data_IF_902196275531
#
_entry.id   IF_902196275531
#
_cell.length_a   1.000
_cell.length_b   1.000
_cell.length_c   1.000
_cell.angle_alpha   90.00
_cell.angle_beta   90.00
_cell.angle_gamma   90.00
#
_symmetry.space_group_name_H-M   'P 1'
#
loop_
_entity.id
_entity.type
_entity.pdbx_description
1 polymer ?
#
# COMPACT_ATOMS: atom_id res chain seq x y z
N UNK A 1 21.21 4.73 19.14
CA UNK A 1 19.82 4.92 18.61
C UNK A 1 19.79 2.96 18.14
N UNK A 2 18.72 2.41 18.74
CA UNK A 2 18.31 0.95 18.68
C UNK A 2 17.10 1.23 17.19
N UNK A 3 17.87 0.73 15.90
CA UNK A 3 17.15 0.87 14.74
C UNK A 3 15.58 -0.40 14.76
N UNK A 4 14.44 0.53 14.49
CA UNK A 4 13.45 -0.27 14.55
C UNK A 4 12.73 -1.56 13.80
N UNK A 5 13.46 -2.65 14.35
CA UNK A 5 12.43 -3.64 13.53
C UNK A 5 11.70 -3.58 12.62
N UNK A 6 11.58 -3.93 11.26
CA UNK A 6 10.70 -4.52 10.38
C UNK A 6 9.32 -5.09 10.69
N UNK A 7 7.92 -4.27 10.96
CA UNK A 7 6.66 -4.50 11.49
C UNK A 7 6.30 -5.95 11.02
N UNK A 8 6.55 -5.52 9.23
CA UNK A 8 5.94 -7.13 9.12
C UNK A 8 7.15 -7.62 7.81
N UNK A 9 6.94 -8.65 7.85
CA UNK A 9 8.06 -9.20 7.13
C UNK A 9 8.25 -10.33 6.08
N UNK A 10 6.71 -10.14 5.09
CA UNK A 10 6.75 -10.81 4.12
C UNK A 10 7.37 -11.65 3.12
N UNK A 11 8.72 -10.96 2.89
CA UNK A 11 9.70 -11.57 2.21
C UNK A 11 10.17 -12.82 3.16
N UNK A 12 9.76 -13.29 4.43
CA UNK A 12 10.14 -14.33 5.38
C UNK A 12 9.58 -15.96 4.93
N UNK A 13 9.29 -15.64 3.38
CA UNK A 13 8.45 -16.79 2.79
C UNK A 13 6.86 -16.67 2.55
N UNK A 14 6.36 -16.45 4.01
CA UNK A 14 4.78 -16.26 4.53
C UNK A 14 4.20 -15.63 3.32
N UNK A 15 4.59 -14.59 2.41
CA UNK A 15 3.92 -13.99 1.00
C UNK A 15 4.57 -14.35 -0.39
N UNK A 16 4.25 -14.97 -1.17
CA UNK A 16 5.34 -14.83 -2.49
C UNK A 16 4.32 -13.61 -3.28
N UNK A 17 5.41 -13.37 -4.19
CA UNK A 17 5.31 -12.28 -4.99
C UNK A 17 4.49 -12.71 -6.19
N UNK A 18 3.73 -12.11 -6.99
CA UNK A 18 2.97 -13.12 -7.94
C UNK A 18 1.92 -13.63 -8.03
N UNK A 19 1.09 -13.70 -6.67
CA UNK A 19 0.44 -14.96 -5.91
C UNK A 19 -1.04 -13.73 -5.48
N UNK A 20 -1.97 -14.41 -5.42
CA UNK A 20 -2.92 -13.82 -4.89
C UNK A 20 -2.75 -13.22 -3.23
N UNK A 21 -2.52 -14.35 -2.62
CA UNK A 21 -1.82 -14.46 -1.10
C UNK A 21 -2.58 -14.26 -0.20
N UNK A 22 -4.18 -13.84 -0.28
CA UNK A 22 -5.51 -13.25 0.44
C UNK A 22 -5.73 -14.52 1.88
N UNK A 23 -5.48 -13.85 2.61
CA UNK A 23 -6.00 -14.60 3.85
C UNK A 23 -6.91 -13.83 4.98
N UNK A 24 -7.90 -14.25 5.80
CA UNK A 24 -8.61 -13.50 6.38
C UNK A 24 -8.06 -12.79 7.27
N UNK A 25 -9.24 -10.94 7.01
CA UNK A 25 -8.70 -10.27 8.02
C UNK A 25 -9.52 -10.27 9.73
N UNK A 26 -8.80 -10.46 10.66
CA UNK A 26 -9.84 -10.32 12.08
C UNK A 26 -10.05 -8.13 11.97
N UNK A 27 -11.13 -8.14 11.75
CA UNK A 27 -11.57 -6.05 11.45
C UNK A 27 -11.45 -5.50 12.64
N UNK A 28 -10.98 -6.63 14.29
CA UNK A 28 -10.16 -5.47 15.06
C UNK A 28 -8.84 -5.09 14.57
N UNK A 29 -8.01 -5.97 13.78
CA UNK A 29 -6.95 -5.27 12.83
C UNK A 29 -7.02 -4.58 11.87
N UNK A 30 -8.25 -4.07 11.38
CA UNK A 30 -8.42 -2.86 10.27
C UNK A 30 -7.57 -2.39 10.17
N UNK A 31 -7.14 -1.55 11.07
CA UNK A 31 -6.05 -0.70 10.74
C UNK A 31 -4.75 -0.40 11.77
N UNK A 32 -3.80 0.16 11.07
CA UNK A 32 -2.63 -0.51 11.84
C UNK A 32 -2.03 1.20 12.06
N UNK A 33 -1.87 1.47 13.15
CA UNK A 33 -0.77 2.47 13.30
C UNK A 33 -0.06 2.48 14.14
N UNK A 34 1.06 3.36 13.86
CA UNK A 34 2.51 3.30 14.30
C UNK A 34 2.84 4.67 14.12
N UNK A 35 4.42 4.86 15.50
CA UNK A 35 4.76 6.22 15.49
C UNK A 35 5.10 6.89 14.47
N UNK A 36 4.90 6.99 13.50
CA UNK A 36 4.96 7.89 12.16
C UNK A 36 3.52 8.19 11.38
N UNK A 37 2.59 7.95 12.70
CA UNK A 37 0.84 8.18 12.02
C UNK A 37 1.56 10.13 11.66
N UNK A 38 1.72 10.44 12.39
CA UNK A 38 1.91 12.29 12.37
C UNK A 38 2.59 12.76 11.35
N UNK A 39 3.82 12.01 10.97
CA UNK A 39 4.51 12.91 9.53
C UNK A 39 3.61 11.97 8.38
N UNK A 40 2.95 10.40 8.57
CA UNK A 40 2.43 10.52 7.43
C UNK A 40 0.98 11.28 7.09
N UNK A 41 0.05 11.92 7.99
CA UNK A 41 -0.54 12.22 8.03
C UNK A 41 0.01 13.97 7.54
N UNK A 42 1.01 14.27 8.08
CA UNK A 42 1.85 15.62 7.17
C UNK A 42 1.75 15.45 6.26
N UNK A 43 2.89 14.48 5.30
CA UNK A 43 3.17 14.37 3.91
C UNK A 43 1.88 13.91 3.25
N UNK A 44 0.76 13.53 3.21
CA UNK A 44 -0.70 13.41 2.86
C UNK A 44 -1.20 15.15 2.82
N UNK A 45 -1.22 15.58 3.67
CA UNK A 45 -1.68 17.10 3.83
C UNK A 45 -0.88 17.82 2.46
N UNK A 46 0.52 17.43 2.92
CA UNK A 46 1.03 18.26 1.80
C UNK A 46 1.19 18.20 0.28
N UNK A 47 1.01 16.67 0.08
CA UNK A 47 0.73 15.94 -1.06
C UNK A 47 -0.67 16.60 -1.90
N UNK A 48 -1.98 16.68 -0.49
CA UNK A 48 -2.70 16.76 -1.16
C UNK A 48 -2.87 18.92 -1.39
N UNK A 49 -2.37 19.56 -0.82
CA UNK A 49 -2.35 20.90 -1.24
C UNK A 49 -1.62 21.36 -2.23
N UNK A 50 -0.65 20.50 -2.51
CA UNK A 50 0.77 20.81 -4.11
C UNK A 50 -0.03 20.01 -5.35
N UNK A 51 -0.69 19.02 -5.05
CA UNK A 51 -0.49 18.07 -6.70
C UNK A 51 -2.26 17.16 -6.30
N UNK A 52 -2.84 17.81 -5.48
CA UNK A 52 -4.36 17.22 -5.42
C UNK A 52 -5.15 16.23 -6.28
N UNK A 53 -5.08 17.13 -7.79
CA UNK A 53 -5.33 16.17 -8.82
C UNK A 53 -4.52 14.56 -9.02
N UNK A 54 -3.48 14.86 -8.90
CA UNK A 54 -2.83 13.44 -8.70
C UNK A 54 -2.91 12.41 -7.79
N UNK A 55 -2.92 12.95 -5.89
CA UNK A 55 -3.50 12.38 -5.38
C UNK A 55 -4.97 11.81 -4.46
N UNK A 56 -5.55 12.63 -5.26
CA UNK A 56 -7.77 12.36 -4.87
C UNK A 56 -8.34 12.52 -6.25
N UNK A 57 -8.74 11.83 -6.76
CA UNK A 57 -10.04 11.65 -7.51
C UNK A 57 -11.67 10.53 -7.40
N UNK A 58 -12.62 11.44 -7.46
CA UNK A 58 -13.87 10.86 -7.42
C UNK A 58 -14.81 10.87 -8.78
N UNK A 59 -15.28 9.64 -9.07
CA UNK A 59 -16.75 9.81 -10.01
C UNK A 59 -17.96 10.00 -8.88
N UNK A 60 -18.72 11.10 -9.96
CA UNK A 60 -20.16 11.40 -9.67
C UNK A 60 -21.01 10.36 -9.01
N UNK A 61 -21.70 10.92 -7.76
CA UNK A 61 -22.55 9.90 -7.13
C UNK A 61 -21.76 8.43 -6.33
N UNK A 62 -20.19 8.24 -5.96
CA UNK A 62 -19.67 8.42 -5.01
C UNK A 62 -19.38 8.74 -3.79
N UNK A 63 -19.98 9.97 -3.29
CA UNK A 63 -19.65 10.78 -2.26
C UNK A 63 -20.62 9.80 -0.92
N UNK A 64 -21.81 9.18 -0.97
CA UNK A 64 -22.06 8.09 -0.09
C UNK A 64 -21.83 7.52 0.40
N UNK A 65 -20.95 6.58 -0.41
CA UNK A 65 -20.26 5.05 -0.03
C UNK A 65 -18.69 5.87 0.49
N UNK A 66 -18.40 7.09 -0.17
CA UNK A 66 -17.28 7.68 1.04
C UNK A 66 -17.77 7.99 2.48
N UNK A 67 -19.02 8.45 2.22
CA UNK A 67 -19.02 8.65 3.62
C UNK A 67 -19.31 7.82 4.60
N UNK A 68 -19.61 6.13 3.91
CA UNK A 68 -20.01 5.33 4.59
C UNK A 68 -18.52 4.44 5.38
N UNK A 69 -17.44 5.22 4.45
CA UNK A 69 -16.26 4.76 4.90
C UNK A 69 -15.42 5.64 5.77
N UNK A 70 -16.03 6.91 5.45
CA UNK A 70 -15.68 8.10 6.82
C UNK A 70 -16.10 7.58 8.10
N UNK A 71 -17.36 7.15 8.39
CA UNK A 71 -18.35 6.67 9.01
C UNK A 71 -17.74 5.56 9.69
N UNK A 72 -17.34 4.34 9.10
CA UNK A 72 -16.83 2.89 9.79
C UNK A 72 -15.61 3.02 9.87
N UNK A 73 -14.40 4.32 9.49
CA UNK A 73 -13.36 4.20 9.70
C UNK A 73 -13.17 5.24 11.05
N UNK A 74 -14.27 5.93 11.20
CA UNK A 74 -14.10 7.00 12.42
C UNK A 74 -14.59 6.24 13.45
N UNK A 75 -15.47 4.86 13.96
CA UNK A 75 -15.68 4.43 14.34
C UNK A 75 -14.51 3.64 14.78
N UNK A 76 -14.23 2.91 13.69
CA UNK A 76 -12.89 1.88 14.05
C UNK A 76 -11.74 2.31 15.12
N UNK A 77 -11.54 3.40 14.51
CA UNK A 77 -10.62 4.45 15.40
C UNK A 77 -10.82 4.82 16.56
N UNK A 78 -11.76 5.52 16.58
CA UNK A 78 -12.01 5.54 18.14
C UNK A 78 -12.67 4.27 18.92
N UNK A 79 -12.93 3.08 18.26
CA UNK A 79 -12.76 2.26 19.53
C UNK A 79 -11.60 1.40 19.95
N UNK A 80 -10.39 1.31 18.60
CA UNK A 80 -9.36 0.73 18.80
C UNK A 80 -8.18 1.35 19.55
N UNK A 81 -8.36 2.85 18.67
CA UNK A 81 -6.92 3.94 19.17
C UNK A 81 -7.57 4.76 19.93
N UNK A 82 -8.40 4.68 21.02
CA UNK A 82 -9.19 5.97 21.86
C UNK A 82 -7.64 6.79 22.33
N UNK A 83 -6.90 6.26 22.64
CA UNK A 83 -5.65 7.18 23.39
C UNK A 83 -4.94 8.26 22.09
N UNK A 84 -5.30 8.09 20.81
CA UNK A 84 -5.00 9.19 19.41
C UNK A 84 -6.47 9.47 19.28
N UNK A 85 -7.54 8.98 18.89
CA UNK A 85 -8.41 9.56 18.26
C UNK A 85 -9.85 10.06 19.47
N UNK A 86 -10.17 11.14 19.24
CA UNK A 86 -11.53 11.44 19.64
C UNK A 86 -12.55 12.39 18.63
N UNK A 87 -13.84 12.06 19.71
CA UNK A 87 -15.13 12.72 18.63
C UNK A 87 -15.07 14.05 19.07
N UNK A 88 -15.28 14.91 17.90
CA UNK A 88 -15.40 16.28 17.98
C UNK A 88 -16.42 16.43 17.38
N UNK A 89 -17.69 16.33 17.41
CA UNK A 89 -18.63 16.81 17.32
C UNK A 89 -18.84 15.63 16.34
N UNK A 90 -19.82 16.15 15.13
CA UNK A 90 -19.60 15.10 13.63
C UNK A 90 -18.19 14.43 13.29
N UNK A 91 -17.20 15.71 13.38
CA UNK A 91 -15.90 15.33 12.99
C UNK A 91 -15.05 14.47 14.17
N UNK A 92 -13.89 13.64 13.86
CA UNK A 92 -12.53 13.46 13.90
C UNK A 92 -11.76 13.99 14.23
N UNK A 93 -10.54 13.90 15.68
CA UNK A 93 -9.54 14.59 15.74
C UNK A 93 -8.64 13.23 16.61
N UNK A 94 -7.50 13.76 16.18
CA UNK A 94 -5.96 13.04 16.32
C UNK A 94 -5.74 14.00 17.25
N UNK A 95 -4.91 13.11 18.23
CA UNK A 95 -4.20 13.79 19.44
C UNK A 95 -2.99 13.26 19.03
N UNK A 96 -1.70 14.67 19.00
CA UNK A 96 -0.63 14.19 19.18
C UNK A 96 0.15 13.58 20.32
N UNK A 97 1.42 13.38 20.46
CA UNK A 97 2.48 12.83 21.51
C UNK A 97 1.81 13.05 23.00
N UNK A 98 2.22 14.47 22.34
CA UNK A 98 2.04 16.34 23.52
C UNK A 98 0.36 16.26 24.09
N UNK A 99 -0.19 15.04 23.51
CA UNK A 99 -1.22 15.41 24.04
C UNK A 99 -1.84 16.94 23.29
N UNK A 100 -1.78 17.39 22.20
CA UNK A 100 -2.39 18.69 21.08
C UNK A 100 -3.26 18.43 20.17
N UNK A 101 -4.35 18.71 20.53
CA UNK A 101 -5.53 18.59 19.53
C UNK A 101 -4.81 18.97 17.95
N UNK A 102 -5.22 17.87 16.64
CA UNK A 102 -4.91 18.46 15.34
C UNK A 102 -6.47 19.23 15.18
N UNK A 103 -6.50 19.41 13.96
CA UNK A 103 -7.77 19.83 13.37
C UNK A 103 -8.81 19.10 13.31
N UNK A 104 -10.24 19.08 13.55
CA UNK A 104 -10.53 18.27 13.11
C UNK A 104 -11.22 17.83 12.07
N UNK A 105 -11.01 16.57 11.70
CA UNK A 105 -11.30 16.19 10.37
C UNK A 105 -12.73 15.97 10.01
N UNK A 106 -13.19 15.83 8.94
CA UNK A 106 -14.60 15.28 8.47
C UNK A 106 -15.32 16.19 7.75
N UNK A 107 -16.56 16.90 8.21
CA UNK A 107 -17.35 16.82 7.08
C UNK A 107 -17.51 18.46 6.77
N UNK A 108 -16.38 19.05 6.98
CA UNK A 108 -15.52 20.43 6.65
C UNK A 108 -15.22 19.96 5.56
N UNK A 109 -14.73 18.88 4.92
CA UNK A 109 -13.93 18.43 4.06
C UNK A 109 -15.11 18.04 2.96
N UNK A 110 -15.41 18.50 1.42
CA UNK A 110 -16.46 18.35 0.81
C UNK A 110 -16.01 17.19 -0.35
N UNK A 111 -15.03 16.31 0.62
CA UNK A 111 -14.82 15.17 -0.09
C UNK A 111 -14.18 13.42 0.72
N UNK A 112 -15.34 12.94 1.20
CA UNK A 112 -15.86 12.09 2.48
C UNK A 112 -14.25 11.15 2.14
N UNK A 113 -13.77 10.52 1.34
CA UNK A 113 -13.12 9.67 1.25
C UNK A 113 -11.80 10.13 1.26
N UNK A 114 -11.39 11.47 0.93
CA UNK A 114 -9.98 12.40 1.54
C UNK A 114 -9.94 12.66 3.12
N UNK A 115 -11.19 13.22 3.29
CA UNK A 115 -11.23 13.38 5.00
C UNK A 115 -11.24 11.76 5.45
N UNK A 116 -11.37 10.84 5.12
CA UNK A 116 -11.05 9.71 5.69
C UNK A 116 -9.39 9.15 5.64
N UNK A 117 -8.59 9.28 4.43
CA UNK A 117 -8.02 9.42 4.36
C UNK A 117 -6.76 10.07 5.21
N UNK A 118 -7.08 11.12 5.25
CA UNK A 118 -6.16 12.27 6.71
C UNK A 118 -6.72 12.08 7.75
N UNK A 119 -7.59 10.80 8.24
CA UNK A 119 -7.24 10.14 9.58
C UNK A 119 -6.28 8.63 9.51
N UNK A 120 -6.08 8.15 8.61
CA UNK A 120 -5.07 7.04 8.60
C UNK A 120 -3.91 7.16 7.31
N UNK A 121 -2.87 5.85 7.68
CA UNK A 121 -1.70 5.54 7.27
C UNK A 121 -1.95 5.27 6.06
N UNK A 122 -2.73 4.61 5.82
CA UNK A 122 -3.51 3.82 4.62
C UNK A 122 -3.71 4.27 3.09
N UNK A 123 -3.68 4.72 2.26
CA UNK A 123 -4.08 4.93 1.03
C UNK A 123 -5.27 4.33 0.77
N UNK A 124 -6.37 4.94 0.36
CA UNK A 124 -7.67 4.49 0.32
C UNK A 124 -8.73 4.30 -1.11
N UNK A 125 -9.06 2.78 -1.19
CA UNK A 125 -9.31 2.81 -3.07
C UNK A 125 -10.53 2.64 -2.94
N UNK A 126 -11.69 3.10 -3.11
CA UNK A 126 -12.94 2.67 -3.47
C UNK A 126 -12.99 1.93 -4.85
N UNK A 127 -13.74 0.79 -4.80
CA UNK A 127 -14.23 -0.13 -6.34
C UNK A 127 -15.87 -0.29 -6.12
N UNK A 128 -16.42 0.52 -6.86
CA UNK A 128 -17.59 -0.44 -7.58
C UNK A 128 -18.09 -1.29 -8.19
N UNK A 129 -19.15 -2.19 -8.45
CA UNK A 129 -19.54 -3.12 -9.61
C UNK A 129 -20.32 -2.71 -10.49
N UNK A 130 -20.05 -2.59 -11.76
CA UNK A 130 -21.32 -1.82 -12.89
C UNK A 130 -21.20 -3.08 -13.94
N UNK A 131 -21.87 -3.21 -14.79
CA UNK A 131 -21.73 -4.21 -15.81
C UNK A 131 -20.19 -4.55 -16.95
N UNK A 132 -19.14 -3.51 -16.26
CA UNK A 132 -17.79 -3.78 -17.48
C UNK A 132 -17.29 -4.11 -15.64
N UNK A 133 -17.40 -4.54 -14.56
CA UNK A 133 -17.17 -5.27 -13.62
C UNK A 133 -16.67 -4.44 -12.36
N UNK A 134 -16.23 -4.87 -11.58
CA UNK A 134 -15.25 -4.00 -10.74
C UNK A 134 -13.99 -2.58 -10.88
N UNK A 135 -14.67 -1.78 -10.72
CA UNK A 135 -13.83 -0.77 -10.82
C UNK A 135 -13.83 0.47 -9.73
N UNK A 136 -12.68 1.17 -10.54
CA UNK A 136 -11.80 2.15 -9.35
C UNK A 136 -13.02 3.85 -9.75
N UNK A 137 -13.26 3.99 -8.57
CA UNK A 137 -14.57 4.92 -8.72
C UNK A 137 -14.36 6.10 -7.46
N UNK A 138 -13.65 6.10 -6.71
CA UNK A 138 -12.80 7.19 -5.86
C UNK A 138 -11.45 6.64 -5.37
N UNK A 139 -10.55 7.52 -5.41
CA UNK A 139 -9.36 7.17 -4.56
C UNK A 139 -8.52 8.31 -3.87
N UNK A 140 -7.84 8.02 -2.93
CA UNK A 140 -7.05 8.65 -2.20
C UNK A 140 -5.75 8.13 -2.09
N UNK A 141 -5.08 7.82 -2.85
CA UNK A 141 -3.72 7.69 -3.19
C UNK A 141 -2.30 8.37 -3.23
N UNK A 142 -1.90 8.66 -1.81
CA UNK A 142 -0.39 9.89 -1.19
C UNK A 142 0.09 8.88 -1.56
N UNK A 143 0.46 7.55 -1.43
CA UNK A 143 1.83 7.03 -1.40
C UNK A 143 1.44 5.57 -2.39
N UNK A 144 1.79 5.70 -3.65
CA UNK A 144 1.69 4.99 -4.47
C UNK A 144 2.95 3.96 -4.76
N UNK A 145 3.33 2.76 -5.29
CA UNK A 145 4.14 1.79 -5.48
C UNK A 145 4.65 2.13 -6.66
N UNK A 146 5.09 2.63 -7.59
CA UNK A 146 4.98 2.24 -9.10
C UNK A 146 3.81 2.55 -9.76
N UNK A 147 2.77 3.30 -9.33
CA UNK A 147 1.87 3.39 -10.36
C UNK A 147 0.91 4.82 -9.82
N UNK A 148 0.11 5.23 -11.10
CA UNK A 148 -0.38 6.59 -10.95
C UNK A 148 -1.76 6.09 -10.79
N UNK A 149 -2.22 7.21 -9.92
CA UNK A 149 -4.06 6.70 -9.21
C UNK A 149 -5.09 7.25 -10.94
N UNK A 150 -4.39 8.39 -11.41
CA UNK A 150 -5.35 8.87 -12.68
C UNK A 150 -5.18 7.96 -13.79
N UNK A 151 -4.09 6.93 -14.12
CA UNK A 151 -4.18 6.20 -14.95
C UNK A 151 -4.99 5.00 -14.53
N UNK A 152 -5.42 4.73 -13.60
CA UNK A 152 -6.01 3.68 -13.15
C UNK A 152 -7.73 3.66 -12.80
N UNK A 153 -7.42 5.01 -12.92
CA UNK A 153 -8.88 5.62 -12.30
C UNK A 153 -9.97 5.20 -13.69
N UNK A 154 -11.31 4.85 -12.83
CA UNK A 154 -12.51 4.40 -13.70
C UNK A 154 -12.38 2.78 -14.71
N UNK A 155 -10.87 2.64 -14.09
CA UNK A 155 -11.00 1.49 -15.42
C UNK A 155 -11.14 -0.12 -13.65
N UNK A 156 -11.60 -1.09 -15.00
CA UNK A 156 -12.16 -2.71 -14.23
C UNK A 156 -10.51 -3.15 -13.81
N UNK A 157 -10.74 -3.75 -13.37
CA UNK A 157 -10.09 -4.90 -11.86
C UNK A 157 -9.10 -5.02 -13.43
N UNK A 158 -9.36 -6.30 -14.23
CA UNK A 158 -8.14 -6.87 -15.01
C UNK A 158 -7.65 -5.57 -16.02
N UNK A 159 -8.36 -4.36 -16.28
CA UNK A 159 -7.32 -3.46 -16.68
C UNK A 159 -6.33 -2.62 -16.03
N UNK A 160 -6.74 -2.02 -15.02
CA UNK A 160 -5.99 -1.70 -13.68
C UNK A 160 -4.30 -3.10 -13.46
N UNK A 161 -5.11 -4.24 -13.15
CA UNK A 161 -3.80 -5.42 -13.77
C UNK A 161 -3.08 -5.31 -14.64
N UNK A 162 -3.80 -5.16 -15.95
CA UNK A 162 -3.31 -5.55 -17.17
C UNK A 162 -1.69 -5.41 -17.16
N UNK A 163 -0.56 -4.27 -16.55
CA UNK A 163 0.49 -4.24 -16.21
C UNK A 163 1.26 -5.29 -15.61
N UNK A 164 0.31 -5.87 -15.00
CA UNK A 164 1.09 -6.96 -14.05
C UNK A 164 1.36 -8.42 -14.56
N UNK A 165 2.79 -8.80 -14.50
CA UNK A 165 2.71 -10.30 -15.22
C UNK A 165 2.17 -11.32 -15.04
N UNK A 166 1.01 -11.64 -15.88
CA UNK A 166 0.01 -12.61 -15.74
C UNK A 166 -1.24 -12.89 -15.21
N UNK A 167 -1.51 -11.58 -14.97
CA UNK A 167 -2.94 -10.88 -14.11
C UNK A 167 -3.54 -9.75 -15.18
N UNK A 168 -2.90 -10.10 -16.51
CA UNK A 168 -3.70 -9.50 -17.59
C UNK A 168 -5.26 -9.54 -18.05
N UNK A 169 -5.70 -9.00 -18.77
CA UNK A 169 -7.25 -9.41 -19.33
C UNK A 169 -7.22 -10.93 -19.73
N UNK A 170 -8.03 -11.71 -19.65
CA UNK A 170 -8.40 -13.05 -20.49
C UNK A 170 -7.22 -14.27 -19.43
N UNK A 171 -6.49 -13.66 -18.71
CA UNK A 171 -5.68 -14.67 -17.73
C UNK A 171 -6.15 -15.27 -16.32
N UNK A 172 -6.46 -16.51 -16.08
CA UNK A 172 -6.94 -17.31 -15.11
C UNK A 172 -6.77 -16.37 -13.77
N UNK A 173 -5.66 -15.49 -12.98
CA UNK A 173 -5.67 -15.08 -11.98
C UNK A 173 -6.26 -13.56 -12.22
N UNK A 174 -6.45 -13.35 -13.70
CA UNK A 174 -7.52 -11.74 -13.58
C UNK A 174 -8.89 -12.13 -12.74
N UNK A 175 -9.37 -13.62 -14.30
CA UNK A 175 -10.38 -13.97 -13.49
C UNK A 175 -11.11 -14.40 -12.18
N UNK A 176 -10.05 -14.82 -11.53
CA UNK A 176 -10.38 -15.48 -9.88
C UNK A 176 -9.95 -13.97 -9.30
N UNK A 177 -9.57 -13.03 -9.29
CA UNK A 177 -10.14 -11.87 -8.58
C UNK A 177 -11.22 -11.56 -8.76
N UNK A 178 -11.84 -11.24 -10.11
CA UNK A 178 -13.07 -11.01 -10.34
C UNK A 178 -14.20 -11.84 -9.20
N UNK A 179 -13.71 -12.90 -9.38
CA UNK A 179 -14.34 -14.16 -8.43
C UNK A 179 -14.68 -13.68 -7.32
N UNK A 180 -13.25 -13.36 -6.70
CA UNK A 180 -13.06 -12.97 -5.05
C UNK A 180 -13.83 -11.84 -4.79
N UNK A 181 -13.64 -10.86 -5.66
CA UNK A 181 -14.49 -9.65 -5.18
C UNK A 181 -16.07 -9.56 -5.42
N UNK A 182 -16.82 -10.80 -6.35
CA UNK A 182 -17.97 -11.16 -6.22
C UNK A 182 -18.42 -11.82 -4.96
N UNK A 183 -17.52 -12.45 -4.39
CA UNK A 183 -17.59 -13.61 -3.83
C UNK A 183 -17.56 -12.78 -1.95
N UNK A 184 -16.98 -11.37 -1.74
CA UNK A 184 -17.23 -11.27 -0.88
C UNK A 184 -18.50 -10.55 0.19
N UNK A 185 -18.04 -10.68 1.44
CA UNK A 185 -19.67 -10.84 1.92
C UNK A 185 -19.88 -10.58 3.44
N UNK A 186 -19.11 -9.53 3.68
CA UNK A 186 -18.76 -8.69 4.92
C UNK A 186 -17.70 -8.93 5.36
N UNK A 187 -17.17 -9.84 5.52
CA UNK A 187 -15.87 -10.25 5.87
C UNK A 187 -14.42 -9.36 5.25
N UNK A 188 -13.43 -8.73 6.17
CA UNK A 188 -12.22 -8.71 5.47
C UNK A 188 -11.49 -9.36 5.02
N UNK A 189 -10.41 -9.29 3.91
CA UNK A 189 -9.17 -10.07 3.59
C UNK A 189 -7.78 -9.12 3.65
N UNK A 190 -6.98 -9.76 4.11
CA UNK A 190 -5.67 -9.21 4.01
C UNK A 190 -4.64 -9.70 3.15
N UNK A 191 -3.60 -9.58 2.43
CA UNK A 191 -2.34 -9.95 1.64
C UNK A 191 -1.25 -9.19 2.07
N UNK A 192 -0.63 -9.26 1.69
CA UNK A 192 0.98 -8.46 1.70
C UNK A 192 1.55 -8.29 0.32
N UNK A 193 2.37 -6.98 -0.19
CA UNK A 193 2.77 -7.27 -1.09
C UNK A 193 4.67 -6.25 -1.16
N UNK A 194 5.39 -6.49 -1.64
CA UNK A 194 6.31 -6.32 -1.04
C UNK A 194 7.76 -5.57 -2.29
N UNK A 195 8.25 -5.16 -2.28
CA UNK A 195 9.24 -4.29 -3.30
C UNK A 195 10.11 -3.84 -2.38
N UNK A 196 11.27 -3.76 -3.26
CA UNK A 196 12.84 -2.59 -2.94
C UNK A 196 12.97 -1.55 -3.23
N UNK A 197 13.11 -0.50 -3.12
CA UNK A 197 13.17 1.24 -3.47
C UNK A 197 14.50 1.37 -3.70
N UNK A 198 14.76 2.87 -4.03
CA UNK A 198 15.78 3.37 -3.34
C UNK A 198 15.26 4.53 -3.00
N UNK A 199 16.04 4.83 -1.55
CA UNK A 199 15.45 6.53 -0.53
C UNK A 199 13.78 5.57 0.01
N UNK A 200 13.55 6.46 0.97
CA UNK A 200 12.81 6.92 1.72
C UNK A 200 11.23 7.53 1.54
N UNK A 201 11.44 7.84 0.20
CA UNK A 201 10.33 8.71 -0.35
C UNK A 201 8.95 7.66 -0.30
N UNK A 202 8.27 8.30 0.32
CA UNK A 202 6.31 7.91 0.58
C UNK A 202 5.91 7.74 -0.90
N UNK A 203 5.71 8.83 -1.57
CA UNK A 203 5.17 9.53 -2.89
C UNK A 203 5.90 8.75 -3.65
N UNK A 204 5.77 7.32 -4.34
CA UNK A 204 6.47 6.93 -5.37
C UNK A 204 5.90 6.55 -6.40
N UNK A 205 5.02 7.60 -7.33
CA UNK A 205 4.39 7.23 -8.48
C UNK A 205 5.43 6.83 -9.50
N UNK A 206 4.78 5.92 -10.53
CA UNK A 206 5.43 5.76 -12.18
C UNK A 206 3.97 5.89 -13.26
N UNK A 207 3.73 6.98 -13.95
CA UNK A 207 3.12 6.51 -15.49
C UNK A 207 3.50 5.12 -15.93
N UNK A 208 2.35 4.91 -17.17
CA UNK A 208 2.60 3.39 -17.52
C UNK A 208 3.55 3.57 -18.31
N UNK A 209 3.78 4.81 -19.53
CA UNK A 209 5.46 5.40 -19.60
C UNK A 209 6.38 5.16 -19.11
N UNK A 210 6.35 5.69 -18.12
CA UNK A 210 7.96 5.79 -17.47
C UNK A 210 8.21 4.06 -16.70
N UNK A 211 6.87 3.73 -17.02
CA UNK A 211 7.23 1.92 -16.29
C UNK A 211 8.06 1.32 -17.16
N UNK A 212 7.45 1.66 -18.42
CA UNK A 212 8.22 0.85 -19.98
C UNK A 212 9.10 1.48 -20.33
N UNK A 213 9.14 2.52 -19.61
CA UNK A 213 10.57 2.74 -20.05
C UNK A 213 12.01 2.46 -19.11
N UNK A 214 11.50 2.24 -17.80
CA UNK A 214 12.22 1.64 -16.39
C UNK A 214 12.42 0.46 -17.32
N UNK A 215 11.80 -0.70 -17.77
CA UNK A 215 11.53 -2.04 -18.08
C UNK A 215 12.23 -2.09 -19.37
N UNK A 216 12.75 -1.37 -20.23
CA UNK A 216 13.07 -1.29 -21.26
C UNK A 216 14.72 -0.96 -21.37
N UNK A 217 14.80 -0.15 -20.58
CA UNK A 217 16.15 0.51 -19.96
C UNK A 217 17.11 0.17 -18.82
N UNK A 218 16.17 -0.50 -17.92
CA UNK A 218 16.90 -1.61 -16.70
C UNK A 218 17.68 -0.45 -15.92
N UNK A 219 17.58 0.54 -16.11
CA UNK A 219 18.69 1.60 -14.95
C UNK A 219 18.44 0.82 -13.51
N UNK A 220 19.96 1.25 -13.05
CA UNK A 220 20.19 0.70 -11.95
C UNK A 220 19.74 1.45 -10.77
N UNK A 221 19.13 1.51 -9.63
CA UNK A 221 18.53 1.68 -8.61
C UNK A 221 20.10 2.88 -7.63
N UNK A 222 20.45 2.09 -8.12
CA UNK A 222 22.01 2.01 -6.96
C UNK A 222 23.07 2.52 -7.81
N UNK A 223 23.08 3.86 -8.37
CA UNK A 223 24.39 4.13 -8.88
C UNK A 223 25.64 4.38 -8.86
N UNK A 224 25.90 4.64 -7.44
CA UNK A 224 26.76 4.14 -6.63
C UNK A 224 27.39 2.99 -5.72
N UNK A 225 26.82 1.91 -6.49
CA UNK A 225 26.90 0.78 -6.01
C UNK A 225 26.48 0.25 -4.49
N UNK A 226 26.00 1.83 -3.19
CA UNK A 226 25.56 1.52 -2.05
C UNK A 226 24.48 1.29 -1.73
N UNK A 227 24.44 -0.40 -2.06
CA UNK A 227 23.14 -0.83 -1.62
C UNK A 227 22.56 -0.68 0.37
N UNK A 228 23.29 -0.89 0.75
CA UNK A 228 23.73 -0.25 2.21
C UNK A 228 22.99 0.58 2.36
N UNK A 229 23.30 1.92 2.34
CA UNK A 229 22.75 2.93 2.34
C UNK A 229 21.84 3.46 1.70
N UNK A 230 21.28 3.04 0.60
CA UNK A 230 20.13 3.51 -0.26
C UNK A 230 18.89 2.75 -0.29
N UNK A 231 19.26 0.91 0.07
CA UNK A 231 17.67 -0.20 -0.44
C UNK A 231 16.91 0.24 1.21
N UNK A 232 15.65 0.49 0.69
CA UNK A 232 14.68 0.52 1.69
C UNK A 232 13.48 -0.75 0.33
N UNK A 233 13.17 -1.74 2.15
CA UNK A 233 12.49 -2.39 1.99
C UNK A 233 10.84 -1.67 2.26
N UNK A 234 10.46 -2.13 0.77
CA UNK A 234 8.26 -0.95 1.25
C UNK A 234 7.35 -2.15 0.77
N UNK A 235 7.02 -2.23 2.37
CA UNK A 235 5.74 -3.63 2.27
C UNK A 235 4.50 -2.77 2.28
N UNK A 236 3.82 -3.73 1.83
CA UNK A 236 2.56 -3.18 1.51
C UNK A 236 1.51 -4.06 1.71
N UNK A 237 0.71 -3.56 3.20
CA UNK A 237 -0.58 -4.26 3.79
C UNK A 237 -1.49 -3.96 3.33
N UNK A 238 -2.12 -4.86 2.33
CA UNK A 238 -3.29 -4.64 1.37
C UNK A 238 -4.49 -5.21 2.55
N UNK A 239 -5.60 -4.36 2.19
CA UNK A 239 -6.47 -5.00 3.04
C UNK A 239 -7.94 -4.58 2.09
N UNK A 240 -8.63 -5.61 1.88
CA UNK A 240 -10.65 -5.35 1.13
C UNK A 240 -11.23 -5.99 2.04
N UNK A 241 -12.51 -4.66 2.51
CA UNK A 241 -13.40 -5.06 2.86
C UNK A 241 -15.10 -4.77 1.97
N UNK A 242 -15.78 -5.56 2.03
CA UNK A 242 -17.07 -5.07 1.40
C UNK A 242 -17.74 -4.29 2.61
N UNK A 243 -18.35 -3.09 1.90
CA UNK A 243 -19.08 -1.91 2.72
C UNK A 243 -20.39 -2.89 2.85
N UNK A 244 -20.92 -2.56 3.87
CA UNK A 244 -22.33 -3.04 4.84
C UNK A 244 -23.55 -2.44 3.80
N UNK A 245 -23.20 -1.26 3.68
CA UNK A 245 -24.64 -0.27 2.83
C UNK A 245 -24.40 -0.14 1.78
N UNK A 246 -23.55 0.60 1.11
CA UNK A 246 -23.01 1.07 -0.11
C UNK A 246 -22.77 -0.69 -1.11
N UNK A 247 -22.35 -1.49 -0.73
CA UNK A 247 -21.65 -2.99 -1.31
C UNK A 247 -20.89 -2.56 -2.27
N UNK A 248 -20.12 -1.97 -2.30
CA UNK A 248 -18.64 -0.95 -2.90
C UNK A 248 -17.64 -2.02 -2.06
N UNK A 249 -16.57 -2.39 -2.47
CA UNK A 249 -15.30 -2.95 -2.11
C UNK A 249 -14.19 -1.69 -1.68
N UNK A 250 -13.74 -1.83 -0.57
CA UNK A 250 -12.85 -0.56 0.09
C UNK A 250 -11.41 -1.25 0.44
N UNK A 251 -10.77 -1.08 -0.75
CA UNK A 251 -9.62 -1.50 -0.66
C UNK A 251 -8.43 -0.31 0.18
N UNK A 252 -7.52 -0.94 1.19
CA UNK A 252 -6.71 -0.09 1.30
C UNK A 252 -5.30 -0.70 1.62
N UNK A 253 -4.31 0.33 1.71
CA UNK A 253 -2.87 0.16 1.44
C UNK A 253 -1.85 1.00 2.49
N UNK A 254 -1.73 0.16 3.51
CA UNK A 254 -0.42 0.43 4.38
C UNK A 254 1.19 0.14 3.98
N UNK A 255 1.68 1.06 3.63
CA UNK A 255 2.88 1.75 3.50
C UNK A 255 4.27 1.37 4.94
N UNK A 256 4.63 0.24 4.75
CA UNK A 256 5.63 0.16 5.91
C UNK A 256 7.08 0.47 5.16
N UNK A 257 8.26 1.08 5.18
CA UNK A 257 9.36 1.33 4.72
C UNK A 257 10.48 1.63 5.73
N UNK A 258 11.48 0.63 5.45
CA UNK A 258 12.30 0.00 6.54
C UNK A 258 13.74 0.24 5.63
N UNK A 259 14.90 0.83 6.23
CA UNK A 259 16.05 0.82 5.42
C UNK A 259 16.34 -0.61 5.32
N UNK A 260 17.13 -1.58 4.35
CA UNK A 260 17.02 -3.01 4.09
C UNK A 260 18.41 -3.26 5.21
N UNK A 261 19.16 -2.19 6.03
CA UNK A 261 20.11 -2.82 6.61
C UNK A 261 19.99 -2.68 7.77
N UNK A 262 18.47 -3.04 8.15
CA UNK A 262 17.75 -3.11 9.68
C UNK A 262 17.69 -4.49 9.91
N UNK A 263 17.46 -5.85 8.68
CA UNK A 263 17.65 -6.89 8.65
C UNK A 263 19.18 -7.12 9.57
N UNK A 264 20.24 -5.97 9.51
CA UNK A 264 21.02 -6.62 10.18
C UNK A 264 21.61 -6.59 11.70
N UNK A 265 20.02 -6.54 12.17
CA UNK A 265 19.98 -6.35 13.60
C UNK A 265 18.94 -6.95 14.33
N UNK A 266 17.85 -7.61 13.01
CA UNK A 266 16.79 -8.83 13.25
C UNK A 266 17.33 -10.13 14.35
N UNK A 267 16.59 -10.62 14.96
CA UNK A 267 16.58 -12.06 15.51
C UNK A 267 16.73 -12.76 14.87
N UNK A 268 15.78 -13.01 13.51
CA UNK A 268 15.68 -13.78 12.73
C UNK A 268 16.35 -13.37 11.51
N UNK A 269 17.61 -12.57 11.86
CA UNK A 269 18.31 -12.20 10.40
C UNK A 269 18.70 -13.65 9.56
N UNK A 270 19.26 -14.44 10.00
CA UNK A 270 20.00 -15.23 9.02
C UNK A 270 18.29 -15.84 7.95
N UNK A 271 17.58 -16.06 8.42
CA UNK A 271 16.46 -17.22 7.89
C UNK A 271 16.04 -16.00 6.86
N UNK A 272 15.39 -14.41 7.66
CA UNK A 272 14.85 -13.72 6.58
C UNK A 272 16.05 -13.65 5.58
N UNK A 273 17.00 -12.99 5.55
CA UNK A 273 17.92 -13.01 4.67
C UNK A 273 17.77 -13.69 3.30
N UNK A 274 18.20 -14.94 3.40
CA UNK A 274 18.07 -16.42 2.81
C UNK A 274 16.73 -16.19 2.05
N UNK A 275 15.67 -16.44 2.70
CA UNK A 275 14.03 -16.48 2.46
C UNK A 275 14.13 -15.40 1.32
N UNK A 276 14.78 -13.95 1.70
CA UNK A 276 14.71 -12.54 0.83
C UNK A 276 15.50 -13.04 -0.64
N UNK A 277 16.57 -13.57 -0.37
CA UNK A 277 17.61 -13.72 -1.50
C UNK A 277 16.98 -14.81 -2.53
N UNK A 278 16.23 -15.59 -1.63
CA UNK A 278 15.25 -16.75 -2.71
C UNK A 278 14.42 -16.74 -3.58
N UNK A 279 13.83 -15.18 -2.45
CA UNK A 279 12.57 -15.36 -3.71
C UNK A 279 12.67 -13.89 -4.61
N UNK A 280 13.97 -13.21 -4.19
CA UNK A 280 14.23 -12.10 -5.70
C UNK A 280 15.09 -13.12 -6.90
N UNK A 281 16.02 -14.28 -6.29
CA UNK A 281 16.10 -15.35 -7.44
C UNK A 281 14.82 -16.21 -8.04
N UNK A 282 13.90 -16.17 -8.12
CA UNK A 282 12.94 -16.75 -8.10
C UNK A 282 12.21 -15.70 -8.83
N UNK A 283 12.01 -15.03 -9.23
CA UNK A 283 11.62 -13.89 -9.87
C UNK A 283 12.37 -14.16 -11.21
N UNK A 284 11.07 -14.22 -12.46
CA UNK A 284 11.41 -14.12 -14.08
C UNK A 284 11.93 -12.86 -14.72
N UNK A 285 12.24 -12.51 -15.64
CA UNK A 285 12.75 -11.42 -16.18
C UNK A 285 11.46 -10.44 -16.48
N UNK A 286 10.12 -10.61 -16.69
CA UNK A 286 9.25 -9.81 -16.88
C UNK A 286 8.45 -9.43 -15.31
N UNK A 287 8.89 -9.95 -14.25
CA UNK A 287 8.53 -9.63 -13.06
C UNK A 287 9.72 -8.85 -12.76
N UNK A 288 10.75 -8.89 -12.92
CA UNK A 288 12.03 -8.10 -12.76
C UNK A 288 11.70 -7.08 -13.04
N UNK A 289 11.56 -6.66 -14.15
CA UNK A 289 11.31 -5.71 -14.99
C UNK A 289 10.21 -4.79 -14.79
N UNK A 290 8.86 -5.78 -14.48
CA UNK A 290 7.46 -4.77 -13.11
C UNK A 290 8.26 -4.24 -12.37
N UNK A 291 8.77 -5.17 -11.40
CA UNK A 291 9.18 -3.95 -9.81
C UNK A 291 10.17 -3.60 -9.82
N UNK A 292 11.47 -2.89 -11.49
CA UNK A 292 12.08 -2.74 -11.80
C UNK A 292 13.58 -2.90 -11.13
N UNK A 293 13.62 -4.44 -11.40
CA UNK A 293 14.97 -4.73 -10.08
C UNK A 293 15.80 -5.54 -11.24
N UNK A 294 15.47 -5.89 -12.24
CA UNK A 294 16.53 -6.33 -13.02
C UNK A 294 17.73 -6.01 -13.02
N UNK A 295 18.04 -4.89 -12.71
CA UNK A 295 19.73 -4.34 -12.31
C UNK A 295 20.33 -4.48 -11.57
N UNK A 296 19.58 -4.44 -10.81
CA UNK A 296 20.29 -5.23 -9.28
C UNK A 296 20.24 -5.88 -8.48
N UNK A 297 19.35 -6.77 -9.36
CA UNK A 297 18.51 -8.14 -8.61
C UNK A 297 20.03 -8.37 -8.27
N UNK A 298 21.17 -9.21 -8.52
CA UNK A 298 22.23 -9.89 -8.17
C UNK A 298 22.86 -9.34 -7.05
N UNK A 299 22.84 -7.71 -7.75
CA UNK A 299 23.82 -7.41 -5.86
C UNK A 299 22.86 -7.27 -4.96
N UNK A 300 21.12 -7.07 -4.57
CA UNK A 300 21.19 -7.59 -3.76
C UNK A 300 20.73 -8.34 -2.89
N UNK A 301 20.64 -9.78 -4.17
CA UNK A 301 21.27 -10.97 -3.37
C UNK A 301 22.06 -10.66 -3.15
N UNK A 302 23.35 -10.49 -3.69
CA UNK A 302 24.43 -10.89 -2.56
C UNK A 302 24.49 -10.21 -1.51
N UNK A 303 24.34 -8.79 -1.16
CA UNK A 303 24.04 -8.19 -0.27
C UNK A 303 23.18 -8.59 1.04
N UNK A 304 22.23 -9.72 0.93
CA UNK A 304 21.11 -10.35 1.75
C UNK A 304 22.20 -11.99 2.05
N UNK A 305 22.92 -12.22 0.65
CA UNK A 305 23.99 -13.32 1.03
C UNK A 305 24.94 -13.00 2.37
N UNK A 306 25.70 -11.63 2.45
CA UNK A 306 26.44 -11.61 2.78
C UNK A 306 26.06 -11.86 4.16
N UNK A 307 24.50 -10.55 4.38
CA UNK A 307 24.36 -10.09 5.57
C UNK A 307 23.70 -11.66 6.38
N UNK A 308 23.57 -13.30 5.59
CA UNK A 308 23.37 -14.01 6.47
C UNK A 308 24.16 -15.12 6.68
N UNK A 309 25.41 -14.62 6.39
CA UNK A 309 26.83 -15.30 6.63
C UNK A 309 26.92 -14.60 7.91
N UNK A 310 27.05 -13.28 8.42
CA UNK A 310 27.12 -12.46 9.06
C UNK A 310 26.33 -12.77 10.27
N UNK A 311 25.81 -13.91 10.35
CA UNK A 311 24.53 -13.96 11.09
C UNK A 311 25.02 -14.77 12.66
#
# INVERSE_FOLDING_TARGET
MTSRQPTHTPYDGSSKLFTIGLKPLDLDRWIEVDEQLQSHLAEKRRLDAEIPEKVFVEEDGTRDAQREVLDLLGEHLLAKHPDLYRRSGADIELVDAEGRHTRPVGDALDAPLLAASLLVQEDLILMRRDERGWRLVAGSLCFPSSWSLLEKFGKPLQQIHAPVPGFGPGTRPADLINRMFDGLQGQAVERYNWSIQAGDALYHPLSNLQRIDRASNRPTRFPDGDVDAHAFIRVERQTLRKLPVSRDVLFTIRIHLDPLKVLASHPDRQALAVSFAAQLQELDQAQLDYKGLTADRDRLVAFLDDMAKAA
#
